data_IF_590157574030
#
_entry.id   IF_590157574030
#
_cell.length_a   1.000
_cell.length_b   1.000
_cell.length_c   1.000
_cell.angle_alpha   90.00
_cell.angle_beta   90.00
_cell.angle_gamma   90.00
#
_symmetry.space_group_name_H-M   'P 1'
#
loop_
_entity.id
_entity.type
_entity.pdbx_description
1 polymer ?
#
# COMPACT_ATOMS: atom_id res chain seq x y z
N UNK A 1 -0.86 13.23 -21.66
CA UNK A 1 -1.95 13.54 -20.83
C UNK A 1 -2.40 12.67 -20.19
N UNK A 2 -1.32 12.52 -18.69
CA UNK A 2 -1.80 11.12 -17.68
C UNK A 2 -1.54 11.69 -16.61
N UNK A 3 -1.59 12.85 -16.05
CA UNK A 3 -1.63 13.24 -14.44
C UNK A 3 -2.59 12.63 -13.30
N UNK A 4 -3.79 13.09 -13.69
CA UNK A 4 -4.81 12.40 -12.29
C UNK A 4 -4.92 11.09 -12.29
N UNK A 5 -4.82 10.49 -13.78
CA UNK A 5 -4.47 8.81 -13.22
C UNK A 5 -3.32 8.45 -12.53
N UNK A 6 -2.20 9.27 -12.70
CA UNK A 6 -0.72 9.23 -11.51
C UNK A 6 -0.80 9.42 -10.21
N UNK A 7 -1.41 10.31 -10.56
CA UNK A 7 -1.83 10.99 -8.95
C UNK A 7 -3.05 10.12 -8.07
N UNK A 8 -4.14 9.72 -8.60
CA UNK A 8 -4.75 8.67 -8.22
C UNK A 8 -3.91 7.33 -7.58
N UNK A 9 -3.40 6.78 -8.56
CA UNK A 9 -2.42 5.49 -8.47
C UNK A 9 -1.39 5.52 -7.68
N UNK A 10 -0.90 6.87 -7.10
CA UNK A 10 -0.07 7.42 -6.15
C UNK A 10 -0.55 7.62 -5.01
N UNK A 11 -1.43 8.31 -4.84
CA UNK A 11 -2.12 8.11 -3.60
C UNK A 11 -2.84 7.27 -3.02
N UNK A 12 -3.64 6.04 -3.61
CA UNK A 12 -3.34 4.40 -3.57
C UNK A 12 -2.73 4.25 -3.16
N UNK A 13 -1.58 4.34 -3.65
CA UNK A 13 -0.15 3.04 -2.72
C UNK A 13 0.09 3.82 -1.93
N UNK A 14 0.29 5.10 -1.31
CA UNK A 14 0.58 5.79 -0.07
C UNK A 14 -0.39 5.27 0.92
N UNK A 15 -1.82 5.35 0.42
CA UNK A 15 -2.88 4.87 1.53
C UNK A 15 -2.65 3.33 2.43
N UNK A 16 -2.37 2.72 1.09
CA UNK A 16 -2.58 1.34 1.27
C UNK A 16 -1.25 1.05 1.97
N UNK A 17 -0.22 1.49 1.23
CA UNK A 17 1.15 1.18 2.24
C UNK A 17 1.02 1.77 3.56
N UNK A 18 0.24 2.84 3.69
CA UNK A 18 0.16 3.33 5.43
C UNK A 18 0.09 2.25 6.02
N UNK A 19 -1.22 1.78 5.50
CA UNK A 19 -2.29 0.44 6.64
C UNK A 19 -1.42 -0.38 6.72
N UNK A 20 -0.55 -0.68 5.73
CA UNK A 20 0.24 -1.84 5.80
C UNK A 20 1.58 -1.65 6.92
N UNK A 21 2.04 -0.36 7.01
CA UNK A 21 3.27 -0.13 7.35
C UNK A 21 2.61 -0.29 9.04
N UNK A 22 1.97 0.15 9.48
CA UNK A 22 0.96 0.78 10.75
C UNK A 22 0.55 -0.76 11.15
N UNK A 23 0.81 -1.85 10.50
CA UNK A 23 -0.65 -3.62 10.41
C UNK A 23 -1.29 -2.62 11.42
N UNK A 24 -2.27 -2.07 10.38
CA UNK A 24 -4.23 -1.90 10.47
C UNK A 24 -4.61 -3.31 11.09
N UNK A 25 -5.59 -2.85 12.09
CA UNK A 25 -6.65 -4.11 12.27
C UNK A 25 -7.03 -4.58 11.08
N UNK A 26 -7.54 -3.56 9.92
CA UNK A 26 -8.10 -4.26 8.55
C UNK A 26 -6.57 -5.29 7.52
N UNK A 27 -5.60 -4.48 7.86
CA UNK A 27 -4.74 -6.36 6.99
C UNK A 27 -4.54 -6.91 7.96
N UNK A 28 -4.60 -7.27 8.93
CA UNK A 28 -4.38 -8.34 9.78
C UNK A 28 -5.91 -9.42 9.81
N UNK A 29 -6.76 -8.46 9.48
CA UNK A 29 -7.94 -8.98 9.26
C UNK A 29 -7.85 -9.92 8.29
N UNK A 30 -7.59 -9.17 6.82
CA UNK A 30 -7.63 -9.68 5.53
C UNK A 30 -6.20 -10.63 5.03
N UNK A 31 -5.04 -10.72 6.19
CA UNK A 31 -4.22 -11.36 6.10
C UNK A 31 -4.77 -13.09 6.71
N UNK A 32 -5.77 -12.78 7.45
CA UNK A 32 -6.00 -14.01 8.21
C UNK A 32 -7.09 -14.25 7.55
N UNK A 33 -8.14 -13.59 7.01
CA UNK A 33 -9.27 -13.95 5.87
C UNK A 33 -8.27 -14.69 4.68
N UNK A 34 -7.30 -14.48 4.36
CA UNK A 34 -6.83 -14.97 2.64
C UNK A 34 -6.00 -16.56 3.66
N UNK A 35 -5.28 -16.42 4.83
CA UNK A 35 -4.88 -17.24 5.22
C UNK A 35 -6.34 -18.66 5.56
N UNK A 36 -7.18 -18.24 5.55
CA UNK A 36 -8.35 -18.67 6.42
C UNK A 36 -9.08 -19.71 4.89
N UNK A 37 -8.82 -19.05 3.43
CA UNK A 37 -9.36 -19.45 2.69
C UNK A 37 -8.88 -20.86 1.88
N UNK A 38 -7.68 -20.82 2.33
CA UNK A 38 -6.84 -22.09 1.86
C UNK A 38 -6.60 -23.17 3.40
N UNK A 39 -7.63 -23.39 4.51
CA UNK A 39 -7.31 -23.56 5.31
C UNK A 39 -8.70 -23.90 5.95
N UNK A 40 -9.13 -25.22 6.83
CA UNK A 40 -10.29 -25.53 7.82
C UNK A 40 -10.22 -25.07 8.69
N UNK A 41 -9.39 -23.57 9.15
CA UNK A 41 -8.83 -23.38 10.38
C UNK A 41 -9.81 -21.89 10.59
N UNK A 42 -10.30 -21.51 11.48
CA UNK A 42 -11.41 -20.09 11.38
C UNK A 42 -9.76 -19.01 11.40
N UNK A 43 -10.26 -17.66 11.02
CA UNK A 43 -9.47 -16.74 10.99
C UNK A 43 -9.17 -16.23 12.27
N UNK A 44 -10.13 -16.58 13.26
CA UNK A 44 -9.65 -15.95 14.53
C UNK A 44 -8.79 -17.38 15.07
N UNK A 45 -8.09 -18.61 14.49
CA UNK A 45 -7.54 -19.20 15.32
C UNK A 45 -5.88 -19.34 14.78
N UNK A 46 -5.95 -18.41 13.85
CA UNK A 46 -4.66 -18.50 12.83
C UNK A 46 -3.70 -17.93 13.47
N UNK A 47 -2.67 -18.10 14.16
CA UNK A 47 -1.17 -17.35 14.56
C UNK A 47 -0.56 -16.78 13.67
N UNK A 48 -0.76 -15.15 13.82
CA UNK A 48 -0.05 -14.24 12.85
C UNK A 48 1.47 -14.36 13.41
N UNK A 49 2.42 -15.38 12.70
CA UNK A 49 3.81 -14.78 13.07
C UNK A 49 4.26 -14.06 12.87
N UNK A 50 5.45 -13.55 13.80
CA UNK A 50 5.90 -12.29 13.97
C UNK A 50 7.23 -12.05 12.75
N UNK A 51 7.62 -12.65 12.21
CA UNK A 51 8.20 -12.44 11.05
C UNK A 51 7.40 -11.99 10.05
N UNK A 52 5.88 -12.46 10.07
CA UNK A 52 4.77 -12.13 8.72
C UNK A 52 4.63 -10.85 9.01
N UNK A 53 4.53 -10.41 10.14
CA UNK A 53 4.18 -8.86 10.60
C UNK A 53 5.40 -7.75 9.95
N UNK A 54 6.62 -8.29 10.17
CA UNK A 54 7.66 -7.41 9.71
C UNK A 54 7.72 -7.36 8.40
N UNK A 55 7.71 -8.59 7.60
CA UNK A 55 7.54 -8.66 6.30
C UNK A 55 6.57 -7.46 5.66
N UNK A 56 5.25 -7.63 6.35
CA UNK A 56 3.83 -6.78 6.06
C UNK A 56 4.10 -5.55 6.07
N UNK A 57 4.91 -5.05 7.44
CA UNK A 57 5.65 -3.67 7.61
C UNK A 57 6.60 -3.07 6.85
N UNK A 58 8.16 -3.77 6.13
CA UNK A 58 8.74 -4.06 5.38
C UNK A 58 8.00 -3.34 3.81
N UNK A 59 7.07 -4.56 3.73
CA UNK A 59 6.54 -3.93 2.11
C UNK A 59 5.00 -2.91 1.91
N UNK A 60 4.53 -2.84 3.35
CA UNK A 60 4.00 -1.62 3.18
C UNK A 60 4.56 -0.17 3.64
N UNK A 61 5.98 -0.22 4.71
CA UNK A 61 7.35 1.09 4.01
C UNK A 61 7.24 1.32 2.37
N UNK A 62 7.99 0.45 1.69
CA UNK A 62 7.93 -0.06 0.01
C UNK A 62 7.47 1.08 -0.78
N UNK A 63 5.86 0.20 -0.32
CA UNK A 63 4.97 0.87 -0.87
C UNK A 63 4.45 2.14 -1.28
N UNK A 64 4.66 2.01 0.63
CA UNK A 64 4.35 3.78 0.53
C UNK A 64 5.49 4.75 0.11
N UNK A 65 6.84 4.58 -0.03
CA UNK A 65 7.65 5.23 -0.61
C UNK A 65 7.68 5.27 -1.72
N UNK A 66 7.22 3.96 -3.17
CA UNK A 66 6.86 3.98 -4.10
C UNK A 66 5.87 4.69 -4.67
N UNK A 67 4.76 4.91 -4.04
CA UNK A 67 3.25 5.55 -4.29
C UNK A 67 3.70 7.29 -4.00
N UNK A 68 4.75 7.43 -3.28
CA UNK A 68 5.35 9.16 -2.52
C UNK A 68 6.13 9.50 -3.96
N UNK A 69 7.17 8.56 -4.28
CA UNK A 69 7.61 8.71 -5.82
C UNK A 69 6.62 9.34 -7.21
N UNK A 70 6.23 8.41 -7.29
CA UNK A 70 4.97 8.38 -8.64
C UNK A 70 4.18 9.61 -7.72
N UNK A 71 3.64 9.70 -7.13
CA UNK A 71 2.56 11.31 -6.94
C UNK A 71 3.96 12.67 -6.90
N UNK A 72 4.95 12.47 -6.53
CA UNK A 72 5.90 13.15 -6.60
C UNK A 72 6.14 13.64 -8.34
N UNK A 73 6.33 12.62 -8.88
CA UNK A 73 6.98 12.48 -10.16
C UNK A 73 5.99 13.15 -10.78
N UNK A 74 4.37 12.78 -10.89
CA UNK A 74 3.45 13.54 -11.38
C UNK A 74 3.03 14.88 -11.31
N UNK A 75 3.44 15.25 -10.09
CA UNK A 75 3.43 16.58 -9.27
C UNK A 75 4.25 17.36 -10.32
N UNK A 76 5.70 16.83 -10.18
CA UNK A 76 6.98 17.85 -11.00
C UNK A 76 6.51 17.56 -12.58
N UNK A 77 6.10 16.65 -13.66
CA UNK A 77 5.34 16.95 -14.59
C UNK A 77 4.69 17.64 -14.89
N UNK A 78 3.44 17.68 -14.02
CA UNK A 78 2.54 18.72 -13.96
C UNK A 78 2.99 20.20 -14.35
N UNK A 79 3.62 20.45 -13.26
CA UNK A 79 4.16 21.70 -13.52
C UNK A 79 5.49 22.25 -14.32
N UNK A 80 5.76 21.34 -15.28
CA UNK A 80 6.95 21.26 -15.89
C UNK A 80 5.79 21.86 -17.60
N UNK A 81 4.85 21.06 -17.61
CA UNK A 81 3.74 21.09 -18.62
C UNK A 81 3.29 22.67 -18.60
N UNK A 82 3.05 23.61 -17.55
CA UNK A 82 2.46 24.62 -17.31
C UNK A 82 3.60 26.03 -17.56
N UNK A 83 4.82 25.46 -17.64
CA UNK A 83 5.97 26.56 -18.02
C UNK A 83 5.94 26.86 -19.75
N UNK A 84 5.28 25.81 -20.63
CA UNK A 84 6.02 26.47 -21.84
C UNK A 84 4.39 27.06 -22.52
N UNK A 85 3.47 27.04 -21.95
CA UNK A 85 2.50 28.20 -22.34
C UNK A 85 2.62 29.36 -22.50
#
# INVERSE_FOLDING_TARGET
MVVPGQLAFGGFLVSGGVLLAIDHPAVDRLNRHLKASGTSQRPSEIETDGNAELVGRAVGVLTLVTGLLIAVDAIARSRRGSSAG
#
